data_IF_491826035352
#
_entry.id   IF_491826035352
#
_cell.length_a   1.000
_cell.length_b   1.000
_cell.length_c   1.000
_cell.angle_alpha   90.00
_cell.angle_beta   90.00
_cell.angle_gamma   90.00
#
_symmetry.space_group_name_H-M   'P 1'
#
loop_
_entity.id
_entity.type
_entity.pdbx_description
1 polymer ?
#
# COMPACT_ATOMS: atom_id res chain seq x y z
N UNK A 1 -17.02 -2.87 17.58
CA UNK A 1 -16.72 -3.32 17.00
C UNK A 1 -15.11 -3.00 16.45
N UNK A 2 -14.38 -4.30 15.79
CA UNK A 2 -13.09 -3.77 15.32
C UNK A 2 -13.58 -3.29 14.06
N UNK A 3 -12.03 -2.51 13.58
CA UNK A 3 -12.19 -1.96 11.90
C UNK A 3 -10.26 -2.13 12.17
N UNK A 4 -10.43 -3.16 10.87
CA UNK A 4 -9.13 -2.94 9.92
C UNK A 4 -8.92 -2.16 8.74
N UNK A 5 -7.91 -1.05 9.01
CA UNK A 5 -7.70 -0.52 7.81
C UNK A 5 -6.43 -0.72 7.22
N UNK A 6 -6.34 -1.06 5.67
CA UNK A 6 -5.39 -0.97 5.19
C UNK A 6 -4.16 0.00 5.20
N UNK A 7 -2.98 -0.16 4.88
CA UNK A 7 -2.21 1.30 4.98
C UNK A 7 -1.96 1.85 3.22
N UNK A 8 -1.00 0.84 2.67
CA UNK A 8 -1.04 1.28 1.47
C UNK A 8 -2.10 1.73 0.27
N UNK A 9 -2.08 2.93 -0.26
CA UNK A 9 -2.89 3.52 -1.31
C UNK A 9 -4.00 3.13 -0.61
N UNK A 10 -4.59 3.19 0.66
CA UNK A 10 -5.46 3.48 1.57
C UNK A 10 -5.08 4.51 2.58
N UNK A 11 -4.30 4.89 3.34
CA UNK A 11 -4.02 6.07 4.16
C UNK A 11 -3.04 6.70 3.65
N UNK A 12 -1.76 5.85 3.49
CA UNK A 12 -0.62 6.44 2.39
C UNK A 12 -0.45 6.60 1.40
N UNK A 13 -0.65 7.61 0.54
CA UNK A 13 0.12 7.85 -1.27
C UNK A 13 1.39 7.15 -1.44
N UNK A 14 1.18 5.96 -1.41
CA UNK A 14 2.40 5.29 -2.21
C UNK A 14 2.23 5.11 -3.74
N UNK A 15 1.08 5.39 -4.45
CA UNK A 15 0.97 5.35 -6.01
C UNK A 15 1.51 6.61 -6.63
N UNK A 16 1.37 7.89 -5.83
CA UNK A 16 1.97 9.25 -6.41
C UNK A 16 3.47 8.78 -6.51
N UNK A 17 3.83 8.50 -5.24
CA UNK A 17 5.16 8.57 -4.64
C UNK A 17 6.34 7.60 -5.65
N UNK A 18 5.31 6.83 -5.81
CA UNK A 18 6.32 5.55 -6.82
C UNK A 18 6.05 6.02 -8.39
N UNK A 19 5.11 6.61 -8.86
CA UNK A 19 5.34 7.49 -10.29
C UNK A 19 6.02 8.43 -10.30
N UNK A 20 6.22 9.24 -9.29
CA UNK A 20 7.25 10.26 -9.40
C UNK A 20 8.99 9.71 -9.62
N UNK A 21 8.93 8.77 -8.49
CA UNK A 21 10.11 7.83 -8.61
C UNK A 21 10.56 7.59 -9.57
N UNK A 22 9.43 7.18 -10.29
CA UNK A 22 9.63 5.79 -11.86
C UNK A 22 10.29 7.04 -12.68
N UNK A 23 9.21 8.27 -12.83
CA UNK A 23 9.43 9.38 -13.60
C UNK A 23 11.00 9.80 -13.56
N UNK A 24 10.98 9.74 -12.84
CA UNK A 24 12.65 10.30 -12.00
C UNK A 24 14.09 9.42 -13.01
N UNK A 25 13.60 7.81 -12.43
CA UNK A 25 14.30 7.17 -13.41
C UNK A 25 14.07 6.75 -14.53
N UNK A 26 12.86 6.80 -15.68
CA UNK A 26 12.50 6.70 -16.98
C UNK A 26 12.68 7.90 -17.83
N UNK A 27 12.35 9.10 -17.48
CA UNK A 27 12.25 9.98 -17.99
C UNK A 27 11.45 10.18 -19.14
N UNK A 28 10.20 9.65 -18.37
CA UNK A 28 8.91 9.00 -18.75
C UNK A 28 7.74 9.46 -18.23
N UNK A 29 6.54 10.44 -18.42
CA UNK A 29 5.95 10.55 -17.62
C UNK A 29 4.38 9.61 -17.93
N UNK A 30 4.59 9.06 -16.21
CA UNK A 30 3.53 7.47 -16.26
C UNK A 30 2.45 8.18 -15.66
N UNK A 31 0.65 7.44 -15.59
CA UNK A 31 -0.12 7.93 -15.43
C UNK A 31 -0.76 6.67 -14.40
N UNK A 32 -1.66 7.53 -13.65
CA UNK A 32 -2.11 6.78 -12.25
C UNK A 32 -2.86 5.27 -13.64
N UNK A 33 -3.34 5.69 -14.90
CA UNK A 33 -4.18 4.34 -15.70
C UNK A 33 -2.85 3.66 -15.64
N UNK A 34 -1.77 3.31 -15.95
CA UNK A 34 -0.92 3.07 -15.83
C UNK A 34 -0.54 1.96 -14.24
N UNK A 35 -1.57 2.19 -13.43
CA UNK A 35 -2.00 1.40 -11.89
C UNK A 35 -3.22 0.80 -11.83
N UNK A 36 -4.15 0.34 -13.06
CA UNK A 36 -5.46 0.27 -12.49
C UNK A 36 -5.42 -0.81 -12.10
N UNK A 37 -4.68 -1.52 -12.76
CA UNK A 37 -4.37 -3.74 -12.22
C UNK A 37 -4.05 -3.84 -11.24
N UNK A 38 -3.99 -4.16 -10.00
CA UNK A 38 -3.59 -4.87 -8.99
C UNK A 38 -2.37 -5.54 -9.11
N UNK A 39 -2.19 -6.14 -10.60
CA UNK A 39 -1.29 -7.55 -11.06
C UNK A 39 -0.23 -6.40 -12.41
N UNK A 40 -0.69 -4.81 -12.06
CA UNK A 40 0.09 -4.16 -13.29
C UNK A 40 0.13 -5.17 -14.47
N UNK A 41 -0.70 -5.62 -15.37
CA UNK A 41 -0.66 -7.00 -15.83
C UNK A 41 -0.18 -6.00 -17.75
N UNK A 42 -0.66 -4.68 -17.49
CA UNK A 42 -0.67 -3.76 -18.68
C UNK A 42 0.24 -2.77 -18.73
N UNK A 43 0.67 -2.59 -17.51
CA UNK A 43 1.96 -1.27 -17.21
C UNK A 43 3.23 -1.47 -17.61
N UNK A 44 3.51 -0.58 -18.32
CA UNK A 44 5.01 0.03 -18.33
C UNK A 44 6.39 -0.87 -17.81
N UNK A 45 5.65 -0.78 -16.31
CA UNK A 45 6.84 -1.44 -15.16
C UNK A 45 6.12 -3.00 -14.67
N UNK A 46 7.35 -3.28 -14.16
CA UNK A 46 7.09 -4.99 -13.41
C UNK A 46 6.96 -4.38 -11.77
N UNK A 47 5.69 -5.40 -11.40
CA UNK A 47 5.55 -5.60 -10.06
C UNK A 47 6.94 -5.75 -9.49
N UNK A 48 7.70 -6.15 -9.57
CA UNK A 48 8.73 -6.07 -9.05
C UNK A 48 9.69 -4.83 -8.44
N UNK A 49 9.60 -4.36 -9.56
CA UNK A 49 9.79 -2.88 -9.53
C UNK A 49 9.07 -2.11 -8.60
N UNK A 50 7.69 -2.04 -8.79
CA UNK A 50 6.79 -1.14 -8.03
C UNK A 50 7.71 -1.22 -6.48
N UNK A 51 7.31 -3.01 -6.21
CA UNK A 51 7.63 -3.31 -4.65
C UNK A 51 8.81 -2.07 -4.06
N UNK A 52 10.29 -2.60 -5.12
CA UNK A 52 11.00 -2.47 -4.69
C UNK A 52 11.48 -0.64 -4.59
N UNK A 53 10.73 0.09 -5.77
CA UNK A 53 10.58 1.86 -5.48
C UNK A 53 9.74 2.02 -3.94
N UNK A 54 8.89 1.18 -4.32
CA UNK A 54 7.67 1.61 -2.99
C UNK A 54 8.24 1.60 -1.87
N UNK A 55 9.39 0.31 -1.63
CA UNK A 55 9.90 0.28 -0.31
C UNK A 55 10.92 0.87 0.20
N UNK A 56 12.29 1.54 -1.23
CA UNK A 56 12.91 2.34 -0.82
C UNK A 56 12.86 3.63 -0.97
N UNK A 57 11.14 3.97 -1.01
CA UNK A 57 10.31 5.20 -1.01
C UNK A 57 10.31 5.42 0.60
N UNK A 58 9.69 4.33 1.30
CA UNK A 58 9.06 4.23 2.69
C UNK A 58 10.69 4.33 3.79
N UNK A 59 11.37 4.25 3.47
CA UNK A 59 12.91 4.27 3.73
C UNK A 59 13.28 5.21 3.69
N UNK A 60 13.15 6.12 2.56
CA UNK A 60 13.80 7.16 2.36
C UNK A 60 13.26 8.59 1.98
N UNK A 61 12.09 8.58 2.55
CA UNK A 61 11.44 9.81 2.61
C UNK A 61 9.49 9.51 3.30
N UNK A 62 9.15 10.87 3.46
CA UNK A 62 7.90 10.49 4.09
C UNK A 62 6.92 10.77 2.96
N UNK A 63 6.15 9.42 3.05
CA UNK A 63 4.76 9.38 2.30
C UNK A 63 3.53 9.97 3.10
N UNK A 64 3.28 11.17 1.79
CA UNK A 64 1.63 11.50 1.95
C UNK A 64 0.82 10.80 2.24
N UNK A 65 -0.30 11.39 3.22
CA UNK A 65 -1.71 10.72 3.41
C UNK A 65 -2.57 10.75 1.38
N UNK A 66 -3.19 10.04 1.45
CA UNK A 66 -4.04 9.34 0.48
C UNK A 66 -5.06 11.06 0.46
N UNK A 67 -5.70 11.52 2.02
CA UNK A 67 -6.40 12.83 2.00
C UNK A 67 -5.92 13.09 3.43
N UNK A 68 -5.99 14.18 3.42
CA UNK A 68 -5.50 15.05 4.41
C UNK A 68 -6.70 15.31 5.70
N UNK A 69 -8.10 14.92 5.47
CA UNK A 69 -8.67 14.65 6.58
C UNK A 69 -9.21 13.01 6.90
N UNK A 70 -7.72 12.37 6.67
CA UNK A 70 -7.87 10.68 7.11
C UNK A 70 -7.37 11.07 8.84
N UNK A 71 -6.67 11.96 9.11
CA UNK A 71 -6.56 11.70 10.84
C UNK A 71 -7.94 11.83 11.50
N UNK A 72 -8.68 13.03 11.26
CA UNK A 72 -10.00 13.54 11.99
C UNK A 72 -10.88 12.42 11.72
N UNK A 73 -10.88 11.55 10.42
CA UNK A 73 -11.84 10.15 9.87
C UNK A 73 -11.57 8.99 11.06
N UNK A 74 -10.06 9.01 11.27
CA UNK A 74 -9.52 7.97 12.35
C UNK A 74 -9.90 7.72 13.55
N UNK A 75 -9.85 9.36 14.06
CA UNK A 75 -10.19 10.66 15.35
C UNK A 75 -11.39 9.54 15.77
N UNK A 76 -12.66 9.83 14.73
CA UNK A 76 -14.04 9.69 15.02
C UNK A 76 -14.69 8.41 14.77
N UNK A 77 -13.87 7.60 14.01
CA UNK A 77 -13.92 6.14 14.02
C UNK A 77 -13.88 5.53 15.69
N UNK A 78 -12.45 6.26 15.91
CA UNK A 78 -11.78 5.52 17.11
C UNK A 78 -12.46 6.08 18.40
N UNK A 79 -13.09 6.90 18.09
CA UNK A 79 -14.68 7.26 19.56
C UNK A 79 -15.64 5.78 19.81
N UNK A 80 -15.63 5.37 18.92
CA UNK A 80 -16.79 4.14 19.06
C UNK A 80 -16.32 2.48 18.24
N UNK A 81 -15.12 2.82 18.16
CA UNK A 81 -14.21 1.50 17.62
C UNK A 81 -13.21 1.34 17.65
N UNK A 82 -12.57 -0.08 17.91
CA UNK A 82 -11.17 -0.43 17.75
C UNK A 82 -10.79 -0.57 16.59
N UNK A 83 -9.91 0.38 15.92
CA UNK A 83 -9.09 0.81 14.61
C UNK A 83 -7.79 0.33 15.10
N UNK A 84 -7.36 -0.56 14.16
CA UNK A 84 -6.19 -2.01 13.48
C UNK A 84 -5.66 -0.81 12.23
N UNK A 85 -4.71 -0.46 12.30
CA UNK A 85 -4.26 -0.11 11.10
C UNK A 85 -3.32 -1.39 10.75
N UNK A 86 -3.60 -1.96 9.34
CA UNK A 86 -2.97 -3.01 9.41
C UNK A 86 -2.17 -2.67 7.93
N UNK A 87 -0.82 -3.55 7.44
CA UNK A 87 0.06 -3.23 6.16
C UNK A 87 0.49 -4.54 6.16
N UNK A 88 1.20 -4.96 5.05
CA UNK A 88 2.06 -6.25 4.70
C UNK A 88 3.49 -5.37 4.55
N UNK A 89 4.31 -6.21 5.76
CA UNK A 89 5.67 -5.70 5.51
C UNK A 89 6.48 -6.91 4.75
N UNK A 90 6.78 -6.54 3.62
CA UNK A 90 8.15 -7.75 2.84
C UNK A 90 8.80 -8.20 3.26
N UNK A 91 9.21 -8.27 4.21
CA UNK A 91 10.43 -9.09 4.62
C UNK A 91 9.18 -10.25 5.22
N UNK A 92 8.10 -11.06 4.74
CA UNK A 92 7.83 -12.44 4.93
C UNK A 92 8.57 -12.94 3.40
N UNK A 93 9.41 -13.60 3.64
CA UNK A 93 10.10 -15.12 3.31
C UNK A 93 8.38 -15.84 2.68
N UNK A 94 8.11 -16.37 1.71
CA UNK A 94 7.02 -17.04 1.48
C UNK A 94 6.26 -18.02 1.64
N UNK A 95 7.41 -18.32 3.12
CA UNK A 95 6.92 -19.72 4.22
C UNK A 95 5.59 -18.96 4.90
N UNK A 96 4.93 -19.40 4.61
CA UNK A 96 3.82 -20.43 4.93
C UNK A 96 3.00 -19.49 5.66
N UNK A 97 1.77 -18.81 4.90
CA UNK A 97 0.67 -18.56 5.62
C UNK A 97 -0.40 -19.45 5.28
N UNK A 98 0.09 -20.67 5.77
CA UNK A 98 -1.12 -21.23 6.13
C UNK A 98 -2.18 -21.50 7.57
N UNK A 99 -2.49 -20.17 7.37
CA UNK A 99 -4.00 -19.90 7.77
C UNK A 99 -4.72 -21.68 8.45
N UNK A 100 -4.14 -22.04 9.20
CA UNK A 100 -4.96 -23.18 9.76
C UNK A 100 -6.49 -23.33 9.92
N UNK A 101 -7.37 -23.44 8.69
CA UNK A 101 -8.39 -24.11 9.06
C UNK A 101 -8.05 -25.55 9.54
N UNK A 102 -8.22 -25.98 11.06
CA UNK A 102 -8.32 -26.78 11.26
C UNK A 102 -9.67 -26.71 11.26
N UNK A 103 -10.44 -27.94 10.13
CA UNK A 103 -11.35 -28.53 9.95
C UNK A 103 -11.35 -29.82 11.11
N UNK A 104 -12.56 -29.43 12.03
CA UNK A 104 -12.82 -30.42 13.24
C UNK A 104 -13.63 -31.38 12.46
N UNK A 105 -12.94 -32.53 12.02
CA UNK A 105 -14.06 -33.66 11.97
C UNK A 105 -13.70 -34.85 12.80
#
# INVERSE_FOLDING_TARGET
>A
MCIAIDLDGTLADIRTVFLEELERQEDIVHSFEDLENYYFDEAPFSVKKFHRLARENWKNREIPLTDKEIPTHLEELSQSHRVDIVTVRDDVDRKILRIGYSEKM
#
